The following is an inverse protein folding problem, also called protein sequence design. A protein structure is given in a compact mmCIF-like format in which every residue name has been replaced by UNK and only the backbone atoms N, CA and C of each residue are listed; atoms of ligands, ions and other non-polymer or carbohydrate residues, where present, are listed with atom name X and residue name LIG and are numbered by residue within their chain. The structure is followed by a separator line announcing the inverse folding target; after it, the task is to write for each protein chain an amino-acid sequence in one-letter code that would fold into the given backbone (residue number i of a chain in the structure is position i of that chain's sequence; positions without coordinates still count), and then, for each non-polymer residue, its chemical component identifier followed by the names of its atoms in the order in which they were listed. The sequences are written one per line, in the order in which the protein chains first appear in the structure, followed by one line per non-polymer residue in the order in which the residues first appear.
data_IF_148811554359
#
_entry.id   IF_148811554359
#
_cell.length_a   1.000
_cell.length_b   1.000
_cell.length_c   1.000
_cell.angle_alpha   90.00
_cell.angle_beta   90.00
_cell.angle_gamma   90.00
#
_symmetry.space_group_name_H-M   'P 1'
#
loop_
_entity.id
_entity.type
_entity.pdbx_description
1 polymer ?
#
# COMPACT_ATOMS: atom_id res chain seq x y z
N UNK A 1 28.98 -39.15 7.75
CA UNK A 1 28.03 -39.33 7.14
C UNK A 1 26.96 -38.24 6.95
N UNK A 2 26.02 -37.57 8.02
CA UNK A 2 25.61 -36.81 8.03
C UNK A 2 26.27 -35.29 7.46
N UNK A 3 27.67 -35.49 8.06
CA UNK A 3 28.52 -33.91 7.80
C UNK A 3 28.86 -33.93 6.27
N UNK A 4 29.03 -35.18 5.94
CA UNK A 4 29.34 -34.92 4.21
C UNK A 4 28.13 -34.83 3.51
N UNK A 5 26.66 -35.21 3.51
CA UNK A 5 25.61 -35.12 3.19
C UNK A 5 25.06 -33.33 3.39
N UNK A 6 25.38 -32.93 4.19
CA UNK A 6 25.13 -31.49 4.60
C UNK A 6 25.90 -30.60 3.50
N UNK A 7 27.31 -30.88 3.89
CA UNK A 7 27.90 -30.21 2.70
C UNK A 7 28.12 -30.05 1.17
N UNK A 8 27.43 -31.73 0.83
CA UNK A 8 26.82 -31.17 -0.41
C UNK A 8 25.87 -30.83 -0.84
N UNK A 9 25.01 -30.69 -0.03
CA UNK A 9 23.79 -29.91 -0.38
C UNK A 9 24.00 -28.03 -0.06
N UNK A 10 24.79 -28.09 0.95
CA UNK A 10 25.62 -26.42 1.09
C UNK A 10 26.11 -26.07 -0.52
N UNK A 11 27.65 -26.85 -0.82
CA UNK A 11 27.69 -26.81 -1.88
C UNK A 11 26.58 -26.65 -3.52
N UNK A 12 25.50 -27.44 -3.57
CA UNK A 12 24.61 -27.39 -4.54
C UNK A 12 23.98 -26.41 -4.03
N UNK A 13 23.54 -25.77 -3.06
CA UNK A 13 22.51 -24.35 -3.49
C UNK A 13 23.31 -23.14 -3.54
N UNK A 14 25.27 -23.64 -3.12
CA UNK A 14 26.17 -22.42 -3.71
C UNK A 14 26.09 -22.17 -5.22
N UNK A 15 26.10 -23.42 -6.13
CA UNK A 15 26.00 -23.36 -7.28
C UNK A 15 24.61 -23.11 -7.83
N UNK A 16 23.88 -23.55 -7.42
CA UNK A 16 21.94 -23.29 -7.06
C UNK A 16 22.59 -21.33 -8.11
N UNK A 17 22.66 -20.97 -6.28
CA UNK A 17 22.69 -19.04 -6.25
C UNK A 17 23.44 -18.61 -7.49
N UNK A 18 24.49 -19.34 -7.50
CA UNK A 18 25.87 -18.52 -8.61
C UNK A 18 25.17 -19.21 -10.08
N UNK A 19 24.51 -20.06 -10.12
CA UNK A 19 24.10 -20.18 -11.71
C UNK A 19 22.56 -19.30 -11.77
N UNK A 20 21.53 -19.08 -10.83
CA UNK A 20 20.54 -17.72 -11.29
C UNK A 20 20.74 -16.33 -11.00
N UNK A 21 21.91 -15.63 -10.30
CA UNK A 21 22.55 -14.87 -10.65
C UNK A 21 23.24 -14.61 -11.88
N UNK A 22 23.90 -15.58 -12.20
CA UNK A 22 24.88 -15.94 -13.61
C UNK A 22 23.89 -15.71 -14.55
N UNK A 23 22.79 -16.22 -14.61
CA UNK A 23 21.62 -16.28 -16.15
C UNK A 23 21.32 -15.02 -16.20
N UNK A 24 20.64 -14.59 -14.96
CA UNK A 24 20.17 -13.08 -15.08
C UNK A 24 21.57 -12.23 -15.63
N UNK A 25 22.28 -12.16 -15.01
CA UNK A 25 23.67 -11.45 -15.93
C UNK A 25 23.77 -11.71 -17.40
N UNK A 26 24.32 -13.29 -17.81
CA UNK A 26 24.08 -13.18 -19.20
C UNK A 26 23.34 -12.56 -19.74
N UNK A 27 21.78 -12.63 -19.75
CA UNK A 27 20.62 -12.48 -20.21
C UNK A 27 20.69 -11.12 -20.25
N UNK A 28 21.19 -10.35 -19.11
CA UNK A 28 21.28 -8.53 -19.48
C UNK A 28 22.45 -8.30 -20.15
N UNK A 29 23.52 -8.66 -20.50
CA UNK A 29 24.72 -8.20 -21.31
C UNK A 29 24.25 -8.37 -22.52
N UNK A 30 23.20 -10.08 -23.30
CA UNK A 30 22.72 -10.04 -24.35
C UNK A 30 21.70 -9.09 -24.83
N UNK A 31 21.11 -8.33 -24.25
CA UNK A 31 19.91 -7.53 -24.29
C UNK A 31 20.40 -6.12 -25.04
N UNK A 32 22.29 -5.67 -23.66
CA UNK A 32 22.75 -4.66 -24.30
C UNK A 32 23.66 -4.93 -25.25
N UNK A 33 23.55 -5.96 -25.91
CA UNK A 33 24.60 -6.31 -27.56
C UNK A 33 26.03 -6.47 -27.20
N UNK A 34 26.62 -6.24 -25.77
CA UNK A 34 28.20 -6.44 -25.39
C UNK A 34 28.22 -8.17 -25.32
N UNK A 35 29.69 -8.11 -25.75
CA UNK A 35 30.27 -9.53 -25.57
C UNK A 35 29.83 -9.61 -23.94
N UNK A 36 29.52 -10.67 -23.65
CA UNK A 36 29.04 -10.93 -22.03
C UNK A 36 30.89 -11.00 -21.46
N UNK A 37 30.72 -10.06 -20.77
CA UNK A 37 31.87 -10.09 -19.78
C UNK A 37 32.03 -10.60 -18.84
N UNK A 38 31.23 -11.70 -18.18
CA UNK A 38 30.88 -12.25 -16.78
C UNK A 38 29.62 -13.08 -17.03
N UNK A 39 29.77 -14.29 -17.55
CA UNK A 39 28.56 -15.44 -18.16
C UNK A 39 28.24 -15.98 -17.25
N UNK A 40 27.13 -16.96 -17.20
CA UNK A 40 26.84 -18.15 -16.26
C UNK A 40 27.57 -18.84 -14.76
N UNK A 41 28.37 -19.47 -15.99
CA UNK A 41 29.88 -20.30 -15.57
C UNK A 41 30.62 -19.20 -14.50
N UNK A 42 30.85 -17.60 -14.55
CA UNK A 42 31.68 -16.90 -13.60
C UNK A 42 30.92 -16.80 -12.64
N UNK A 43 29.60 -16.60 -12.63
CA UNK A 43 29.29 -16.41 -11.32
C UNK A 43 28.97 -17.81 -10.42
N UNK A 44 28.60 -19.10 -10.89
CA UNK A 44 28.70 -19.90 -10.63
C UNK A 44 30.11 -20.71 -9.71
N UNK A 45 31.05 -20.68 -10.47
CA UNK A 45 32.66 -20.76 -9.69
C UNK A 45 32.72 -19.83 -9.02
N UNK A 46 32.22 -18.02 -8.73
CA UNK A 46 32.46 -17.04 -7.59
C UNK A 46 32.03 -18.06 -6.50
N UNK A 47 30.64 -18.50 -6.62
CA UNK A 47 29.93 -19.15 -5.31
C UNK A 47 30.54 -20.27 -5.13
N UNK A 48 31.05 -21.28 -5.59
CA UNK A 48 31.65 -22.23 -5.55
C UNK A 48 33.10 -21.85 -4.52
N UNK A 49 33.52 -20.84 -5.29
CA UNK A 49 35.12 -20.21 -3.98
C UNK A 49 34.53 -19.92 -3.09
N UNK A 50 33.18 -19.12 -3.01
CA UNK A 50 32.93 -18.68 -1.61
C UNK A 50 32.38 -19.63 -0.66
N UNK A 51 32.18 -21.00 -0.94
CA UNK A 51 31.31 -21.76 -0.19
C UNK A 51 32.47 -22.80 0.21
N UNK A 52 33.31 -22.94 -0.87
CA UNK A 52 34.79 -24.13 -0.43
C UNK A 52 35.68 -23.11 0.36
N UNK A 53 35.92 -21.52 0.17
CA UNK A 53 36.58 -20.80 1.25
C UNK A 53 36.25 -21.00 2.56
N UNK A 54 34.92 -21.02 2.94
CA UNK A 54 34.45 -20.89 4.21
C UNK A 54 34.61 -22.36 4.94
N UNK A 55 34.15 -23.81 4.35
CA UNK A 55 34.42 -24.90 4.87
C UNK A 55 35.85 -25.01 4.81
N UNK A 56 36.83 -24.53 3.85
CA UNK A 56 38.04 -24.84 4.33
C UNK A 56 39.61 -23.90 5.42
N UNK A 57 39.00 -23.15 5.18
CA UNK A 57 39.41 -21.88 5.73
C UNK A 57 39.01 -21.04 6.27
N UNK A 58 37.73 -21.06 6.65
CA UNK A 58 36.88 -20.04 7.12
C UNK A 58 37.18 -18.86 6.72
N UNK A 59 36.33 -17.82 8.01
CA UNK A 59 36.56 -16.04 7.36
C UNK A 59 37.96 -15.59 6.61
N UNK A 60 39.38 -16.02 7.84
CA UNK A 60 40.33 -15.44 6.91
C UNK A 60 40.75 -15.92 5.07
N UNK A 61 40.40 -17.49 4.61
CA UNK A 61 40.55 -17.76 3.48
C UNK A 61 38.89 -17.02 2.49
N UNK A 62 38.11 -16.85 3.51
CA UNK A 62 36.71 -16.08 2.29
C UNK A 62 37.38 -14.89 2.31
N UNK A 63 38.35 -14.21 2.93
CA UNK A 63 38.52 -12.87 2.42
C UNK A 63 39.23 -12.54 1.85
N UNK A 64 40.80 -13.80 1.79
CA UNK A 64 41.55 -13.84 0.62
C UNK A 64 40.66 -13.52 -0.50
N UNK A 65 39.50 -15.19 -1.18
CA UNK A 65 38.73 -15.25 -2.60
C UNK A 65 38.03 -13.96 -2.60
N UNK A 66 37.17 -13.67 -1.89
CA UNK A 66 36.57 -12.18 -2.21
C UNK A 66 37.80 -11.07 -2.82
N UNK A 67 39.20 -10.63 -2.23
CA UNK A 67 40.00 -9.65 -2.64
C UNK A 67 40.67 -9.92 -3.99
N UNK A 68 40.48 -11.70 -4.14
CA UNK A 68 41.00 -12.55 -5.27
C UNK A 68 39.93 -12.54 -6.63
N UNK A 69 38.91 -12.77 -6.37
CA UNK A 69 37.95 -12.42 -7.14
C UNK A 69 37.35 -10.79 -7.74
N UNK A 70 37.54 -9.82 -6.35
CA UNK A 70 37.46 -8.25 -7.05
C UNK A 70 38.79 -7.91 -7.81
N UNK A 71 39.88 -8.67 -7.48
CA UNK A 71 41.32 -8.16 -8.17
C UNK A 71 41.26 -8.55 -9.48
N UNK A 72 40.52 -10.32 -9.92
CA UNK A 72 40.85 -10.48 -11.02
C UNK A 72 39.69 -9.48 -12.38
N UNK A 73 38.29 -9.40 -11.51
CA UNK A 73 37.63 -8.50 -11.99
C UNK A 73 38.50 -6.75 -12.18
N UNK A 74 39.27 -6.61 -11.56
CA UNK A 74 39.26 -4.98 -11.75
C UNK A 74 40.37 -5.11 -12.76
N UNK A 75 41.28 -6.25 -12.91
CA UNK A 75 42.28 -6.32 -14.05
C UNK A 75 41.55 -6.82 -15.43
N UNK A 76 40.65 -7.29 -15.44
CA UNK A 76 39.92 -7.73 -16.28
C UNK A 76 39.27 -6.25 -16.67
N UNK A 77 38.75 -5.51 -16.44
CA UNK A 77 37.70 -4.64 -16.73
C UNK A 77 39.28 -3.40 -17.26
N UNK A 78 39.92 -3.18 -16.62
CA UNK A 78 41.14 -2.70 -16.96
C UNK A 78 41.77 -3.25 -17.74
N UNK A 79 42.15 -4.35 -18.33
CA UNK A 79 42.20 -4.65 -19.73
C UNK A 79 41.56 -4.67 -20.90
N UNK A 80 40.28 -4.53 -20.87
CA UNK A 80 39.71 -4.62 -21.73
C UNK A 80 38.94 -3.05 -22.01
N UNK A 81 39.56 -2.03 -21.38
CA UNK A 81 39.15 -0.90 -21.71
C UNK A 81 37.79 -0.62 -21.78
N UNK A 82 36.65 -1.04 -21.37
CA UNK A 82 35.26 -0.45 -21.69
C UNK A 82 34.67 0.41 -20.27
N UNK A 83 35.13 1.43 -20.68
CA UNK A 83 34.38 2.21 -19.37
C UNK A 83 32.43 2.57 -19.21
N UNK A 84 32.38 1.55 -19.78
CA UNK A 84 30.84 0.99 -19.44
C UNK A 84 30.63 -0.19 -18.74
N UNK A 85 31.55 -1.02 -18.28
CA UNK A 85 31.68 -1.83 -17.75
C UNK A 85 30.59 -1.59 -15.99
N UNK A 86 29.40 -1.86 -16.21
CA UNK A 86 28.52 -2.03 -15.06
C UNK A 86 29.42 -1.91 -13.56
N UNK A 87 29.32 -1.12 -12.32
CA UNK A 87 29.89 -1.10 -11.11
C UNK A 87 28.92 -2.19 -10.52
N UNK A 88 27.68 -2.57 -10.95
CA UNK A 88 26.61 -3.11 -10.35
C UNK A 88 26.87 -5.03 -10.57
N UNK A 89 27.91 -4.97 -12.00
CA UNK A 89 28.56 -6.48 -12.10
C UNK A 89 29.38 -6.92 -11.02
N UNK A 90 30.54 -5.85 -10.89
CA UNK A 90 31.11 -5.84 -9.86
C UNK A 90 31.11 -5.91 -8.21
N UNK A 91 29.66 -5.61 -8.23
CA UNK A 91 29.56 -5.95 -6.91
C UNK A 91 28.63 -7.28 -6.88
N UNK A 92 27.76 -7.61 -7.86
CA UNK A 92 27.24 -8.60 -7.80
C UNK A 92 28.17 -9.91 -7.71
N UNK A 93 28.99 -10.14 -8.36
CA UNK A 93 30.26 -11.00 -8.44
C UNK A 93 30.78 -10.97 -6.93
N UNK A 94 31.22 -10.14 -6.18
CA UNK A 94 31.34 -10.01 -4.90
C UNK A 94 30.14 -10.53 -3.75
N UNK A 95 29.62 -10.15 -4.40
CA UNK A 95 28.20 -10.40 -3.39
C UNK A 95 27.55 -11.84 -3.35
N UNK A 96 28.04 -12.98 -4.54
CA UNK A 96 28.03 -14.02 -5.06
C UNK A 96 29.12 -15.00 -4.13
N UNK A 97 30.42 -14.51 -4.13
CA UNK A 97 30.95 -15.15 -3.41
C UNK A 97 30.52 -15.54 -1.88
N UNK A 98 30.02 -14.26 -1.41
CA UNK A 98 29.40 -14.16 0.01
C UNK A 98 28.42 -14.91 0.01
N UNK A 99 27.41 -15.09 -0.51
CA UNK A 99 26.50 -15.40 -0.42
C UNK A 99 26.76 -17.64 -0.72
N UNK A 100 27.60 -17.96 -1.42
CA UNK A 100 28.49 -19.05 -1.68
C UNK A 100 28.70 -19.32 -0.20
N UNK A 101 29.68 -18.46 0.55
CA UNK A 101 30.09 -18.77 1.82
C UNK A 101 28.90 -18.47 3.36
N UNK A 102 27.56 -17.85 2.57
CA UNK A 102 26.38 -18.11 3.44
C UNK A 102 25.54 -19.18 3.69
N UNK A 103 25.34 -19.77 2.53
CA UNK A 103 25.06 -21.03 1.96
C UNK A 103 25.28 -22.56 3.15
N UNK A 104 27.09 -22.19 3.39
CA UNK A 104 27.55 -23.31 4.35
C UNK A 104 27.35 -23.05 5.51
N UNK A 105 26.74 -21.52 6.16
CA UNK A 105 25.99 -21.53 7.96
C UNK A 105 24.59 -21.51 7.42
N UNK A 106 23.91 -20.81 6.69
CA UNK A 106 22.16 -20.74 6.65
C UNK A 106 22.04 -21.07 5.34
N UNK A 107 22.18 -22.09 4.92
CA UNK A 107 21.00 -22.19 3.33
C UNK A 107 19.41 -20.97 3.03
N UNK A 108 18.76 -21.52 3.93
CA UNK A 108 17.72 -20.45 4.15
C UNK A 108 18.00 -19.17 3.59
N UNK A 109 18.30 -18.77 3.96
CA UNK A 109 19.07 -17.15 3.95
C UNK A 109 19.90 -17.10 2.91
N UNK A 110 20.65 -17.62 2.62
CA UNK A 110 21.49 -17.74 1.59
C UNK A 110 20.66 -17.64 -0.04
N UNK A 111 19.98 -18.64 0.11
CA UNK A 111 19.16 -18.70 -0.75
C UNK A 111 17.92 -17.05 -0.74
N UNK A 112 17.57 -17.21 0.45
CA UNK A 112 16.62 -16.05 0.12
C UNK A 112 17.16 -14.39 -0.33
N UNK A 113 18.63 -14.17 0.14
CA UNK A 113 19.30 -13.19 -0.27
C UNK A 113 19.67 -13.11 -1.77
N UNK A 114 19.90 -14.72 -1.86
CA UNK A 114 20.15 -14.75 -3.68
C UNK A 114 19.18 -14.26 -4.66
N UNK A 115 17.96 -15.01 -4.18
CA UNK A 115 16.72 -15.01 -4.80
C UNK A 115 16.56 -13.08 -5.06
N UNK A 116 16.63 -12.38 -4.04
CA UNK A 116 16.24 -11.04 -3.43
C UNK A 116 17.65 -10.06 -5.04
N UNK A 117 18.61 -10.58 -4.47
CA UNK A 117 19.95 -10.26 -5.52
C UNK A 117 19.26 -10.06 -6.70
N UNK A 118 19.42 -10.98 -7.07
CA UNK A 118 18.82 -11.72 -8.47
C UNK A 118 17.66 -11.00 -9.07
N UNK A 119 16.34 -11.20 -8.16
CA UNK A 119 15.24 -10.35 -8.82
C UNK A 119 15.55 -9.01 -8.64
N UNK A 120 16.22 -8.12 -7.90
CA UNK A 120 16.96 -6.79 -8.09
C UNK A 120 17.64 -6.33 -9.31
N UNK A 121 18.72 -7.55 -9.86
CA UNK A 121 19.23 -7.08 -11.01
C UNK A 121 18.23 -7.58 -12.05
N UNK A 122 17.54 -8.16 -12.36
CA UNK A 122 16.44 -8.38 -13.48
C UNK A 122 15.36 -7.40 -13.48
N UNK A 123 14.97 -6.99 -12.19
CA UNK A 123 14.10 -5.77 -12.28
C UNK A 123 14.83 -4.52 -12.65
N UNK A 124 16.56 -4.37 -13.29
CA UNK A 124 17.09 -2.91 -13.27
C UNK A 124 16.31 -2.18 -14.73
N UNK A 125 15.92 -2.65 -15.62
CA UNK A 125 15.46 -2.21 -16.71
C UNK A 125 13.92 -1.29 -16.26
N UNK A 126 13.22 -2.31 -15.56
CA UNK A 126 11.82 -1.56 -14.62
C UNK A 126 11.99 -0.76 -13.90
N UNK A 127 13.00 -1.08 -13.10
CA UNK A 127 13.27 -0.09 -12.06
C UNK A 127 13.76 1.59 -12.76
N UNK A 128 14.74 1.50 -13.87
CA UNK A 128 15.09 2.58 -14.22
C UNK A 128 14.07 3.25 -15.50
N UNK A 129 13.16 2.42 -16.13
CA UNK A 129 12.22 3.05 -16.33
C UNK A 129 11.32 3.75 -15.84
N UNK A 130 10.69 2.84 -14.64
CA UNK A 130 9.94 3.52 -13.84
C UNK A 130 10.30 4.99 -12.50
N UNK A 131 11.76 5.05 -12.54
CA UNK A 131 12.59 6.52 -12.37
C UNK A 131 12.38 7.39 -13.05
N UNK A 132 12.27 6.85 -14.42
CA UNK A 132 12.47 8.36 -15.61
C UNK A 132 11.87 8.53 -16.28
N UNK A 133 10.73 7.76 -16.59
CA UNK A 133 9.31 8.20 -17.08
C UNK A 133 8.51 8.22 -16.23
N UNK A 134 8.04 7.31 -15.07
CA UNK A 134 6.91 7.48 -13.98
C UNK A 134 6.64 8.33 -13.05
N UNK A 135 7.96 8.73 -12.30
CA UNK A 135 8.44 9.62 -11.01
C UNK A 135 8.63 10.88 -11.77
N UNK A 136 7.71 11.82 -10.83
CA UNK A 136 8.96 13.14 -10.62
C UNK A 136 9.03 13.70 -9.76
N UNK A 137 10.42 14.90 -10.04
CA UNK A 137 11.27 15.10 -8.52
C UNK A 137 10.30 15.15 -7.30
N UNK A 138 8.97 15.35 -7.33
CA UNK A 138 7.78 15.87 -6.05
C UNK A 138 7.82 14.20 -5.87
N UNK A 139 7.23 13.16 -6.56
CA UNK A 139 6.94 12.04 -6.28
C UNK A 139 8.35 11.28 -5.64
N UNK A 140 9.40 11.38 -5.98
CA UNK A 140 10.50 10.60 -5.77
C UNK A 140 10.96 11.41 -4.41
N UNK A 141 10.78 12.56 -3.97
CA UNK A 141 10.87 12.83 -2.65
C UNK A 141 9.71 12.52 -1.71
N UNK A 142 8.53 12.60 -2.16
CA UNK A 142 7.02 11.80 -1.27
C UNK A 142 7.36 10.27 -1.21
N UNK A 143 8.12 9.53 -2.14
CA UNK A 143 8.46 8.18 -1.75
C UNK A 143 9.92 7.98 -0.64
N UNK A 144 10.81 8.85 -0.65
CA UNK A 144 12.00 9.16 0.02
C UNK A 144 11.11 9.18 1.50
N UNK A 145 10.42 10.20 1.39
CA UNK A 145 10.08 10.34 2.93
C UNK A 145 8.59 9.15 3.46
N UNK A 146 8.24 8.66 2.81
CA UNK A 146 7.34 7.37 3.12
C UNK A 146 8.53 5.89 3.09
N UNK A 147 9.98 6.21 2.60
CA UNK A 147 11.06 4.98 3.30
C UNK A 147 11.52 5.69 4.09
N UNK A 148 11.62 6.70 4.63
CA UNK A 148 12.21 7.35 5.86
C UNK A 148 11.38 6.75 6.79
N UNK A 149 10.13 6.87 6.17
CA UNK A 149 8.85 6.96 7.59
C UNK A 149 9.15 5.33 7.99
N UNK A 150 9.41 4.30 7.42
CA UNK A 150 9.27 2.72 7.36
C UNK A 150 10.58 2.57 7.80
N UNK A 151 11.30 3.20 7.49
CA UNK A 151 12.52 2.42 7.34
C UNK A 151 13.97 2.98 8.98
N UNK A 152 13.47 3.75 8.85
CA UNK A 152 14.21 5.22 10.42
C UNK A 152 13.22 5.29 10.99
N UNK A 153 11.78 6.11 11.03
CA UNK A 153 10.98 6.11 12.19
C UNK A 153 10.37 5.24 12.69
N UNK A 154 9.36 4.43 11.65
CA UNK A 154 8.97 3.17 12.58
C UNK A 154 9.86 2.27 13.73
N UNK A 155 11.06 1.73 13.12
CA UNK A 155 11.76 0.72 14.16
C UNK A 155 12.15 1.21 15.02
N UNK A 156 12.25 2.80 15.24
CA UNK A 156 12.68 4.05 16.40
C UNK A 156 11.87 4.39 17.21
N UNK A 157 10.43 3.97 16.86
CA UNK A 157 9.27 4.43 18.00
C UNK A 157 8.88 3.28 18.64
N UNK A 158 8.91 4.12 19.70
CA UNK A 158 8.30 2.90 21.10
C UNK A 158 7.63 2.64 21.43
N UNK A 159 7.29 1.12 21.54
CA UNK A 159 5.81 0.04 21.48
C UNK A 159 5.41 0.44 22.89
N UNK A 160 5.24 1.55 23.25
CA UNK A 160 4.09 1.58 24.67
C UNK A 160 3.19 2.43 24.55
N UNK A 161 1.71 1.68 25.56
CA UNK A 161 0.82 2.33 25.20
C UNK A 161 0.54 3.44 26.44
N UNK A 162 0.16 4.54 26.20
CA UNK A 162 -0.13 6.12 26.62
C UNK A 162 -1.73 6.60 26.89
N UNK A 163 -1.99 7.32 27.40
CA UNK A 163 -3.84 7.73 27.77
C UNK A 163 -4.26 6.90 28.65
N UNK A 164 -5.63 7.48 28.68
CA UNK A 164 -6.52 6.61 29.59
C UNK A 164 -6.76 5.40 29.02
N UNK A 165 -7.15 4.53 29.54
CA UNK A 165 -7.23 3.18 29.21
C UNK A 165 -6.45 2.39 28.41
N UNK A 166 -4.74 2.94 28.13
CA UNK A 166 -3.84 2.65 27.24
C UNK A 166 -4.30 2.69 25.78
N UNK A 167 -4.89 3.84 25.47
CA UNK A 167 -5.88 4.00 24.14
C UNK A 167 -4.88 4.14 22.76
N UNK A 168 -3.61 5.12 23.28
CA UNK A 168 -2.91 5.82 22.37
C UNK A 168 -1.28 4.96 22.08
N UNK A 169 -1.04 4.13 21.38
CA UNK A 169 0.47 3.48 20.71
C UNK A 169 0.74 4.27 19.62
N UNK A 170 1.88 5.06 20.02
CA UNK A 170 2.84 5.88 18.83
C UNK A 170 3.60 4.88 17.88
N UNK A 171 3.95 4.00 18.25
CA UNK A 171 4.41 2.61 17.02
C UNK A 171 3.49 2.44 16.32
N UNK A 172 1.92 1.94 16.85
CA UNK A 172 0.79 1.39 16.00
C UNK A 172 0.17 2.47 15.35
N UNK A 173 0.03 3.61 16.11
CA UNK A 173 -0.72 4.54 15.38
C UNK A 173 0.28 5.27 13.97
N UNK A 174 1.49 4.93 14.12
CA UNK A 174 2.77 5.37 12.98
C UNK A 174 2.85 4.34 11.80
N UNK A 175 2.24 2.90 12.12
CA UNK A 175 1.85 1.98 11.20
C UNK A 175 1.05 2.32 10.28
N UNK A 176 -0.02 2.66 10.95
CA UNK A 176 -1.42 3.07 10.46
C UNK A 176 -1.23 4.59 9.30
N UNK A 177 -0.48 5.56 9.97
CA UNK A 177 -0.23 6.48 8.79
C UNK A 177 0.76 6.29 7.71
N UNK A 178 1.35 5.60 7.59
CA UNK A 178 2.38 4.82 6.74
C UNK A 178 1.72 3.65 5.89
N UNK A 179 0.28 2.67 6.58
CA UNK A 179 -0.18 2.41 6.00
C UNK A 179 -1.47 2.73 5.04
N UNK A 180 -1.84 4.37 5.59
CA UNK A 180 -2.58 4.90 4.78
C UNK A 180 -1.54 5.76 3.18
N UNK A 181 -0.73 6.16 3.67
CA UNK A 181 0.13 6.91 2.70
C UNK A 181 0.48 5.49 1.65
N UNK A 182 1.18 4.60 2.48
CA UNK A 182 1.29 3.44 1.12
C UNK A 182 0.58 3.54 -0.07
N UNK A 183 -0.95 3.17 0.82
CA UNK A 183 -2.02 2.98 -0.38
C UNK A 183 -2.36 4.20 -0.97
N UNK A 184 -2.54 5.39 -0.79
CA UNK A 184 -2.71 6.53 -1.30
C UNK A 184 -1.28 6.47 -2.40
N UNK A 185 -0.11 5.98 -1.90
CA UNK A 185 1.17 6.05 -3.00
C UNK A 185 1.04 4.67 -4.39
N UNK A 186 0.40 3.53 -3.65
CA UNK A 186 -0.21 2.88 -5.12
C UNK A 186 -1.55 2.91 -5.97
N UNK A 187 -2.87 4.13 -4.98
CA UNK A 187 -3.54 4.68 -6.04
C UNK A 187 -2.93 5.75 -6.65
N UNK A 188 -2.16 6.85 -6.31
CA UNK A 188 -1.36 7.77 -7.52
C UNK A 188 -0.62 6.93 -8.55
N UNK A 189 -0.11 6.16 -8.02
CA UNK A 189 0.53 5.38 -9.17
C UNK A 189 0.24 5.12 -10.19
N UNK A 190 -1.13 3.64 -9.72
CA UNK A 190 -2.13 3.07 -10.41
C UNK A 190 -2.62 4.38 -11.36
N UNK A 191 -3.16 5.42 -10.85
CA UNK A 191 -3.53 6.74 -11.71
C UNK A 191 -3.20 6.92 -12.83
N UNK A 192 -2.05 7.49 -12.49
CA UNK A 192 -0.63 7.60 -13.34
C UNK A 192 -0.33 6.35 -14.22
N UNK A 193 -0.16 5.01 -14.16
CA UNK A 193 0.01 4.08 -15.23
C UNK A 193 -1.07 3.68 -15.98
N UNK A 194 -1.77 3.38 -14.96
CA UNK A 194 -3.52 3.06 -15.78
C UNK A 194 -4.77 3.68 -15.94
N UNK A 195 -4.68 4.64 -14.95
CA UNK A 195 -5.93 5.39 -15.38
C UNK A 195 -5.82 6.53 -16.51
N UNK A 196 -4.78 7.25 -17.01
CA UNK A 196 -4.82 7.81 -17.65
C UNK A 196 -5.58 7.48 -18.89
N UNK A 197 -5.44 5.86 -19.19
CA UNK A 197 -5.33 5.78 -20.61
C UNK A 197 -7.11 4.84 -20.32
N UNK A 198 -7.05 4.46 -19.02
CA UNK A 198 -8.85 4.34 -19.30
C UNK A 198 -10.06 5.24 -19.03
N UNK A 199 -9.66 6.25 -18.97
CA UNK A 199 -10.26 8.04 -18.60
C UNK A 199 -10.79 8.27 -17.13
N UNK A 200 -11.82 8.70 -17.36
CA UNK A 200 -12.03 9.69 -16.05
C UNK A 200 -12.66 8.44 -14.99
N UNK A 201 -13.28 7.54 -15.47
CA UNK A 201 -14.12 6.63 -14.41
C UNK A 201 -13.29 5.96 -13.14
N UNK A 202 -12.36 5.25 -14.23
CA UNK A 202 -10.81 4.33 -13.51
C UNK A 202 -10.38 5.61 -12.81
N UNK A 203 -9.85 6.33 -13.57
CA UNK A 203 -9.14 7.34 -13.31
C UNK A 203 -9.34 7.93 -11.94
N UNK A 204 -10.65 8.30 -11.49
CA UNK A 204 -11.57 8.62 -10.50
C UNK A 204 -11.90 7.31 -9.29
N UNK A 205 -11.39 6.61 -9.65
CA UNK A 205 -11.83 5.18 -8.53
C UNK A 205 -10.30 5.25 -8.05
N UNK A 206 -9.28 5.05 -8.91
CA UNK A 206 -7.81 5.22 -8.30
C UNK A 206 -7.41 6.08 -7.95
N UNK A 207 -7.87 7.27 -8.28
CA UNK A 207 -7.73 8.37 -7.38
C UNK A 207 -8.25 8.90 -6.10
N UNK A 208 -9.07 8.47 -5.59
CA UNK A 208 -10.51 7.81 -4.78
C UNK A 208 -9.21 7.42 -3.32
N UNK A 209 -8.27 6.30 -3.94
CA UNK A 209 -7.15 6.20 -2.97
C UNK A 209 -6.22 7.53 -2.35
N UNK A 210 -6.16 8.48 -2.90
CA UNK A 210 -5.62 9.34 -2.72
C UNK A 210 -6.10 9.74 -1.83
N UNK A 211 -7.64 10.34 -2.26
CA UNK A 211 -8.39 11.33 -1.87
C UNK A 211 -9.53 11.70 -2.97
N UNK A 212 -10.81 10.75 -1.97
CA UNK A 212 -12.17 11.08 -2.64
C UNK A 212 -12.59 12.71 -2.79
N UNK A 213 -12.65 12.79 -1.76
CA UNK A 213 -12.89 14.20 -1.63
C UNK A 213 -12.37 15.17 -2.51
N UNK A 214 -11.44 15.20 -2.10
CA UNK A 214 -10.49 15.75 -3.70
C UNK A 214 -10.58 15.23 -5.09
N UNK A 215 -10.93 14.28 -5.34
CA UNK A 215 -11.12 13.48 -6.35
C UNK A 215 -12.71 13.99 -7.10
N UNK A 216 -13.70 14.23 -6.28
CA UNK A 216 -15.14 14.96 -6.52
C UNK A 216 -14.81 16.21 -6.71
N UNK A 217 -13.81 17.09 -5.80
CA UNK A 217 -13.87 18.69 -6.56
C UNK A 217 -13.38 19.10 -7.76
N UNK A 218 -12.40 17.94 -8.17
CA UNK A 218 -10.84 18.01 -9.16
C UNK A 218 -12.04 17.78 -10.36
N UNK A 219 -13.15 16.61 -10.53
CA UNK A 219 -13.98 16.31 -11.63
C UNK A 219 -15.20 16.82 -11.53
N UNK A 220 -15.15 17.84 -10.10
CA UNK A 220 -16.80 18.74 -10.68
C UNK A 220 -16.28 19.98 -11.52
N UNK A 221 -14.60 20.61 -11.00
CA UNK A 221 -14.44 21.22 -11.76
C UNK A 221 -14.05 21.27 -13.36
N UNK A 222 -13.86 19.92 -13.66
CA UNK A 222 -13.48 18.97 -15.08
C UNK A 222 -14.81 19.47 -15.44
N UNK A 223 -15.90 18.99 -14.51
CA UNK A 223 -17.30 18.25 -15.25
C UNK A 223 -18.02 20.03 -16.28
N UNK A 224 -17.07 21.60 -15.58
CA UNK A 224 -17.68 22.81 -15.21
C UNK A 224 -16.87 23.23 -16.76
N UNK A 225 -15.82 22.58 -16.68
CA UNK A 225 -14.46 23.26 -17.68
C UNK A 225 -14.81 22.56 -19.09
N UNK A 226 -15.80 21.39 -19.13
CA UNK A 226 -15.68 20.51 -20.57
C UNK A 226 -17.22 19.84 -20.11
N UNK A 227 -18.18 20.06 -20.76
CA UNK A 227 -19.60 19.72 -19.87
C UNK A 227 -19.79 18.38 -20.90
N UNK A 228 -19.10 17.92 -22.10
CA UNK A 228 -18.75 16.86 -22.72
C UNK A 228 -18.20 15.42 -21.28
N UNK A 229 -17.07 16.24 -20.80
CA UNK A 229 -16.96 14.75 -19.82
C UNK A 229 -18.28 14.67 -18.48
N UNK A 230 -18.52 15.49 -18.06
CA UNK A 230 -19.50 15.40 -16.83
C UNK A 230 -20.21 14.28 -16.60
N UNK A 231 -20.62 13.39 -17.38
CA UNK A 231 -21.13 12.06 -17.18
C UNK A 231 -20.11 11.10 -16.79
N UNK A 232 -18.77 11.47 -17.55
CA UNK A 232 -17.82 10.43 -17.08
C UNK A 232 -16.79 11.10 -16.02
N UNK A 233 -17.19 12.20 -16.00
CA UNK A 233 -16.49 12.61 -14.50
C UNK A 233 -17.54 12.37 -13.16
N UNK A 234 -18.66 12.06 -13.25
CA UNK A 234 -19.36 11.84 -12.19
C UNK A 234 -19.26 10.51 -12.29
N UNK A 235 -19.42 9.66 -13.09
CA UNK A 235 -19.17 8.36 -12.84
C UNK A 235 -17.26 7.91 -12.24
N UNK A 236 -16.73 9.01 -12.44
CA UNK A 236 -15.30 8.84 -11.55
C UNK A 236 -14.92 9.21 -10.35
N UNK A 237 -16.18 10.36 -9.79
CA UNK A 237 -16.62 10.95 -8.41
C UNK A 237 -17.36 9.93 -7.64
N UNK A 238 -18.41 9.71 -7.90
CA UNK A 238 -18.88 8.29 -7.54
C UNK A 238 -18.34 6.55 -7.19
N UNK A 239 -17.53 6.73 -8.15
CA UNK A 239 -16.16 5.31 -8.49
C UNK A 239 -15.36 5.68 -7.16
N UNK A 240 -14.95 6.91 -6.99
CA UNK A 240 -14.07 7.48 -5.72
C UNK A 240 -14.87 7.24 -3.94
N UNK A 241 -15.49 7.03 -4.00
CA UNK A 241 -16.54 6.42 -3.07
C UNK A 241 -16.03 5.25 -2.67
N UNK A 242 -16.34 4.57 -3.86
CA UNK A 242 -15.99 2.58 -3.93
C UNK A 242 -14.26 2.44 -2.89
N UNK A 243 -13.24 3.47 -3.49
CA UNK A 243 -11.89 3.33 -2.76
C UNK A 243 -11.57 3.74 -1.47
N UNK A 244 -12.52 4.93 -1.21
CA UNK A 244 -12.69 5.01 0.41
C UNK A 244 -13.08 4.20 1.27
N UNK A 245 -14.67 3.67 0.66
CA UNK A 245 -14.67 1.84 1.31
C UNK A 245 -13.61 0.90 1.07
N UNK A 246 -12.84 0.68 0.64
CA UNK A 246 -12.17 -0.30 0.75
C UNK A 246 -10.79 -0.51 1.27
N UNK A 247 -10.48 1.40 1.47
CA UNK A 247 -9.43 1.67 2.44
C UNK A 247 -9.94 1.67 3.82
N UNK A 248 -10.91 1.88 3.95
CA UNK A 248 -11.29 1.87 5.40
C UNK A 248 -11.59 -0.09 5.77
N UNK A 249 -12.06 -0.55 4.66
CA UNK A 249 -12.03 -2.62 4.65
C UNK A 249 -11.06 -2.34 5.23
N UNK A 250 -10.17 -2.30 4.29
CA UNK A 250 -8.19 -2.14 4.61
C UNK A 250 -7.81 -2.06 5.85
N UNK A 251 -8.08 -0.56 6.66
CA UNK A 251 -7.71 -0.32 8.18
C UNK A 251 -8.49 -1.63 8.98
N UNK A 252 -9.73 -1.66 8.78
CA UNK A 252 -10.04 -2.41 9.97
C UNK A 252 -9.85 -3.54 10.03
N UNK A 253 -9.08 -4.60 8.65
CA UNK A 253 -9.02 -5.69 8.62
C UNK A 253 -7.49 -5.78 9.47
N UNK A 254 -6.54 -4.74 9.37
CA UNK A 254 -5.73 -4.62 9.83
C UNK A 254 -4.95 -4.39 11.43
N UNK A 255 -6.30 -3.45 11.39
CA UNK A 255 -6.66 -3.22 13.13
C UNK A 255 -7.67 -4.16 13.77
N UNK A 256 -8.42 -4.32 13.14
CA UNK A 256 -9.42 -5.10 14.34
C UNK A 256 -10.21 -5.70 13.13
N UNK A 257 -9.79 -7.17 12.83
CA UNK A 257 -10.52 -8.56 12.12
C UNK A 257 -12.10 -8.37 12.73
N UNK A 258 -12.41 -8.49 13.85
CA UNK A 258 -13.69 -8.59 14.53
C UNK A 258 -14.49 -7.51 14.04
N UNK A 259 -14.42 -6.24 14.17
CA UNK A 259 -14.45 -5.15 14.07
C UNK A 259 -14.99 -4.66 12.16
N UNK A 260 -13.84 -5.50 11.55
CA UNK A 260 -14.25 -6.10 10.04
C UNK A 260 -15.59 -6.78 9.53
N UNK A 261 -15.65 -7.85 10.59
CA UNK A 261 -16.34 -8.86 10.10
C UNK A 261 -17.82 -8.72 10.68
N UNK A 262 -17.87 -7.72 11.51
CA UNK A 262 -19.43 -7.14 11.94
C UNK A 262 -19.51 -5.54 10.99
N UNK A 263 -18.46 -5.25 10.90
CA UNK A 263 -19.19 -3.65 9.74
C UNK A 263 -19.25 -3.99 8.36
N UNK A 264 -19.27 -5.57 7.92
CA UNK A 264 -19.02 -5.63 6.66
C UNK A 264 -20.07 -5.65 5.98
N UNK A 265 -21.54 -6.31 6.58
CA UNK A 265 -22.82 -5.50 5.99
C UNK A 265 -22.70 -3.88 5.45
N UNK A 266 -22.62 -3.24 6.28
CA UNK A 266 -22.57 -1.72 6.17
C UNK A 266 -21.56 -1.02 4.72
N UNK A 267 -20.37 -1.55 4.77
CA UNK A 267 -19.24 -1.70 4.01
C UNK A 267 -19.43 -2.21 2.49
N UNK A 268 -20.44 -3.27 2.63
CA UNK A 268 -20.99 -3.88 1.35
C UNK A 268 -22.19 -3.13 0.86
N UNK A 269 -23.10 -2.90 1.81
CA UNK A 269 -23.83 -2.40 1.20
C UNK A 269 -23.71 -0.84 0.55
N UNK A 270 -23.09 -0.21 1.23
CA UNK A 270 -22.70 1.65 0.84
C UNK A 270 -21.78 1.06 -0.56
N UNK A 271 -20.59 0.24 -0.49
CA UNK A 271 -19.63 0.24 -1.49
C UNK A 271 -20.36 -0.45 -2.97
N UNK A 272 -21.49 -1.26 -3.21
CA UNK A 272 -22.24 -1.60 -4.21
C UNK A 272 -23.14 -0.87 -4.52
N UNK A 273 -23.76 0.00 -3.37
CA UNK A 273 -24.66 1.34 -4.10
C UNK A 273 -23.74 1.91 -4.59
N UNK A 274 -22.75 2.42 -4.57
CA UNK A 274 -21.60 3.53 -5.11
C UNK A 274 -20.75 2.67 -6.11
N UNK A 275 -20.88 1.63 -6.34
CA UNK A 275 -19.98 0.84 -7.68
C UNK A 275 -21.38 0.85 -8.67
N UNK A 276 -22.27 0.42 -8.00
CA UNK A 276 -23.56 -0.23 -8.70
C UNK A 276 -24.24 1.29 -9.89
N UNK A 277 -23.94 2.45 -9.02
CA UNK A 277 -24.52 3.88 -9.45
C UNK A 277 -23.39 4.44 -10.16
N UNK A 278 -22.01 4.25 -10.01
CA UNK A 278 -20.89 4.43 -10.85
C UNK A 278 -20.67 3.98 -12.27
N UNK A 279 -20.83 2.31 -11.71
CA UNK A 279 -21.21 1.54 -12.84
C UNK A 279 -22.10 1.88 -13.95
N UNK A 280 -23.64 1.82 -13.61
CA UNK A 280 -24.52 2.54 -14.70
C UNK A 280 -24.57 3.53 -15.40
N UNK A 281 -23.90 4.96 -14.36
CA UNK A 281 -23.42 5.77 -14.94
C UNK A 281 -22.55 5.74 -16.30
N UNK A 282 -21.75 4.89 -16.05
CA UNK A 282 -20.50 4.49 -16.80
C UNK A 282 -21.21 3.70 -18.01
N UNK A 283 -21.32 2.79 -17.93
CA UNK A 283 -22.37 2.50 -18.55
C UNK A 283 -23.30 2.83 -19.81
N UNK A 284 -24.29 3.92 -19.05
CA UNK A 284 -25.10 4.76 -19.77
C UNK A 284 -25.08 5.47 -21.10
N UNK A 285 -23.77 6.09 -20.24
CA UNK A 285 -23.00 7.12 -20.90
C UNK A 285 -21.85 7.33 -21.92
N UNK A 286 -21.45 6.18 -22.05
CA UNK A 286 -20.55 5.87 -22.86
C UNK A 286 -21.12 5.71 -24.48
N UNK A 287 -21.09 6.61 -24.89
CA UNK A 287 -20.66 6.79 -26.15
C UNK A 287 -20.08 7.40 -27.13
N UNK A 288 -19.06 7.56 -26.69
CA UNK A 288 -17.74 7.86 -27.22
C UNK A 288 -16.25 7.34 -27.17
N UNK A 289 -15.14 7.57 -27.76
CA UNK A 289 -13.87 6.85 -27.63
C UNK A 289 -13.71 6.94 -25.90
N UNK A 290 -12.95 6.57 -25.43
CA UNK A 290 -12.20 6.73 -23.88
C UNK A 290 -11.06 7.46 -24.59
N UNK A 291 -11.27 8.25 -24.24
CA UNK A 291 -9.99 10.15 -24.36
C UNK A 291 -9.23 9.45 -22.88
N UNK A 292 -7.35 9.39 -23.33
CA UNK A 292 -7.10 9.79 -22.01
C UNK A 292 -6.94 11.50 -21.62
N UNK A 293 -7.22 11.16 -20.28
CA UNK A 293 -7.42 12.25 -19.32
C UNK A 293 -6.93 11.91 -18.14
N UNK A 294 -5.93 12.79 -17.70
CA UNK A 294 -5.52 12.85 -16.69
C UNK A 294 -6.21 13.76 -15.72
N UNK A 295 -6.49 13.23 -14.16
CA UNK A 295 -6.85 14.36 -13.01
C UNK A 295 -6.01 15.04 -12.65
N UNK A 296 -6.33 16.54 -12.81
CA UNK A 296 -4.89 16.87 -12.16
C UNK A 296 -4.83 17.25 -10.78
N UNK A 297 -4.78 15.99 -9.69
CA UNK A 297 -4.62 16.36 -8.61
C UNK A 297 -2.88 16.85 -8.24
N UNK A 298 -2.67 17.70 -7.30
CA UNK A 298 -1.73 18.07 -7.13
C UNK A 298 -0.51 17.93 -7.01
N UNK A 299 0.61 17.53 -7.25
CA UNK A 299 1.85 16.53 -7.47
C UNK A 299 2.42 16.03 -6.49
N UNK A 300 1.51 16.43 -4.99
CA UNK A 300 2.41 16.16 -4.12
C UNK A 300 1.37 14.90 -3.65
N UNK A 301 1.64 13.69 -3.66
CA UNK A 301 1.46 12.73 -2.96
C UNK A 301 1.70 12.24 -1.31
N UNK A 302 2.14 13.09 -0.81
CA UNK A 302 2.26 13.24 0.59
C UNK A 302 3.25 14.36 0.78
N UNK A 303 3.10 15.25 1.77
CA UNK A 303 3.52 16.23 2.53
C UNK A 303 3.92 15.73 3.67
N UNK A 304 5.08 16.14 4.74
CA UNK A 304 5.39 15.41 5.87
C UNK A 304 4.28 16.11 6.61
N UNK A 305 3.72 17.74 6.45
CA UNK A 305 2.73 18.00 6.83
C UNK A 305 1.21 17.74 6.77
N UNK A 306 1.23 17.28 5.81
CA UNK A 306 -0.19 16.31 5.85
C UNK A 306 -0.22 15.05 6.72
N UNK A 307 0.78 14.45 6.95
CA UNK A 307 1.15 13.01 7.45
C UNK A 307 0.86 13.29 8.92
N UNK A 308 1.64 14.33 9.39
CA UNK A 308 1.85 15.24 11.08
C UNK A 308 0.40 15.59 11.17
N UNK A 309 -0.25 16.32 10.59
CA UNK A 309 -1.35 16.81 10.53
C UNK A 309 -2.28 15.64 10.76
N UNK A 310 -2.87 14.33 9.75
CA UNK A 310 -3.38 13.40 9.89
C UNK A 310 -3.21 12.24 11.01
N UNK A 311 -1.54 12.06 11.70
CA UNK A 311 -1.56 11.43 12.74
C UNK A 311 -2.23 11.72 14.28
N UNK A 312 -2.00 13.67 13.98
CA UNK A 312 -1.84 14.66 14.78
C UNK A 312 -4.04 14.54 15.19
N UNK A 313 -4.56 14.38 14.18
CA UNK A 313 -6.14 14.67 14.37
C UNK A 313 -6.34 12.91 14.94
N UNK A 314 -5.84 11.67 14.39
CA UNK A 314 -6.09 10.35 15.00
C UNK A 314 -5.55 10.73 16.21
N UNK A 315 -4.52 10.71 16.71
CA UNK A 315 -4.06 10.87 18.00
C UNK A 315 -5.32 11.67 19.10
N UNK A 316 -5.47 13.06 18.47
CA UNK A 316 -6.84 14.04 19.43
C UNK A 316 -8.08 13.06 19.51
N UNK A 317 -8.47 12.35 18.29
CA UNK A 317 -9.56 11.71 17.98
C UNK A 317 -9.50 10.62 19.17
N UNK A 318 -8.71 9.66 18.75
CA UNK A 318 -8.45 8.52 19.76
C UNK A 318 -8.27 9.23 21.24
N UNK A 319 -8.07 10.18 21.85
CA UNK A 319 -7.79 10.52 23.07
C UNK A 319 -8.90 11.40 23.43
N UNK A 320 -9.72 11.92 22.90
CA UNK A 320 -10.85 12.52 23.15
C UNK A 320 -12.04 11.39 23.13
N UNK A 321 -11.95 10.36 22.67
CA UNK A 321 -13.15 9.39 22.58
C UNK A 321 -12.73 8.62 23.53
N UNK A 322 -11.74 8.39 24.30
CA UNK A 322 -10.97 7.55 25.41
C UNK A 322 -11.70 7.73 26.33
N UNK A 323 -11.12 9.54 27.18
CA UNK A 323 -11.65 10.15 28.06
C UNK A 323 -13.11 10.09 28.14
N UNK A 324 -13.83 10.49 26.97
CA UNK A 324 -15.13 10.64 26.90
C UNK A 324 -16.18 9.31 26.96
N UNK A 325 -15.42 8.26 26.96
CA UNK A 325 -15.89 6.89 26.83
C UNK A 325 -16.32 6.92 28.39
N UNK A 326 -14.48 6.88 29.27
CA UNK A 326 -14.76 6.90 30.63
C UNK A 326 -15.75 7.30 31.25
N UNK A 327 -15.93 8.92 31.39
CA UNK A 327 -17.20 9.49 31.88
C UNK A 327 -18.03 9.60 30.85
N UNK A 328 -18.77 9.18 30.20
CA UNK A 328 -20.22 9.49 29.42
C UNK A 328 -20.41 8.19 28.97
N UNK A 329 -19.86 6.69 28.41
CA UNK A 329 -19.69 5.72 28.29
C UNK A 329 -20.05 5.93 26.59
N UNK A 330 -19.73 4.40 25.71
CA UNK A 330 -20.07 4.55 24.66
C UNK A 330 -21.01 5.71 23.47
N UNK A 331 -21.92 6.25 24.19
CA UNK A 331 -22.67 7.31 23.60
C UNK A 331 -21.83 8.23 23.51
N UNK A 332 -20.76 8.80 23.82
CA UNK A 332 -19.84 9.88 23.59
C UNK A 332 -18.59 9.53 22.14
N UNK A 333 -18.35 8.20 21.79
CA UNK A 333 -17.66 7.74 21.05
C UNK A 333 -18.18 8.22 19.91
N UNK A 334 -20.12 8.16 19.80
CA UNK A 334 -20.78 8.31 18.36
C UNK A 334 -20.11 9.92 18.34
N UNK A 335 -20.38 10.68 18.51
CA UNK A 335 -20.21 12.31 18.37
C UNK A 335 -18.79 12.27 18.42
N UNK A 336 -17.93 12.02 18.93
CA UNK A 336 -16.48 12.09 18.74
C UNK A 336 -15.42 11.80 17.29
N UNK A 337 -16.04 10.52 16.71
CA UNK A 337 -15.98 9.55 15.60
C UNK A 337 -16.84 10.52 14.35
N UNK A 338 -18.12 10.97 14.95
CA UNK A 338 -19.05 11.30 13.53
C UNK A 338 -18.10 13.16 13.56
N UNK A 339 -17.68 13.54 14.12
CA UNK A 339 -17.15 14.76 13.84
C UNK A 339 -15.39 14.40 13.52
N UNK A 340 -15.08 12.99 13.56
CA UNK A 340 -13.62 13.11 12.85
C UNK A 340 -14.27 12.51 11.83
N UNK A 341 -15.09 12.15 11.65
CA UNK A 341 -15.71 11.49 10.15
C UNK A 341 -15.96 12.76 8.67
N UNK A 342 -16.21 14.50 9.68
CA UNK A 342 -16.40 15.19 8.86
C UNK A 342 -15.02 15.49 7.97
N UNK A 343 -13.43 15.53 9.06
CA UNK A 343 -12.17 15.49 8.48
C UNK A 343 -11.75 14.44 7.76
N UNK A 344 -11.70 13.54 8.11
CA UNK A 344 -11.33 12.66 7.71
C UNK A 344 -11.70 11.02 7.89
N UNK A 345 -12.46 10.13 7.56
CA UNK A 345 -13.23 8.72 7.56
C UNK A 345 -11.75 7.71 7.73
N UNK A 346 -11.00 8.08 7.03
CA UNK A 346 -9.73 7.08 7.21
C UNK A 346 -9.46 7.53 9.06
N UNK A 347 -9.56 8.69 9.36
CA UNK A 347 -9.40 8.92 11.06
C UNK A 347 -9.87 8.65 11.85
N UNK A 348 -10.94 8.60 11.31
CA UNK A 348 -12.29 8.25 12.49
C UNK A 348 -12.27 7.00 12.18
N UNK A 349 -12.34 5.48 11.12
CA UNK A 349 -12.19 4.49 11.26
C UNK A 349 -10.60 3.85 12.26
N UNK A 350 -9.88 4.76 12.38
CA UNK A 350 -8.34 4.16 12.71
C UNK A 350 -8.64 4.33 14.18
N UNK A 351 -9.47 5.56 14.59
CA UNK A 351 -9.91 5.68 15.76
C UNK A 351 -10.34 4.62 16.63
N UNK A 352 -11.42 4.40 15.85
CA UNK A 352 -12.49 3.17 16.42
C UNK A 352 -11.80 2.12 16.23
N UNK A 353 -11.17 1.56 15.57
CA UNK A 353 -10.76 0.28 15.57
C UNK A 353 -9.37 0.06 16.54
N UNK A 354 -8.94 1.06 16.94
CA UNK A 354 -7.72 1.49 17.86
C UNK A 354 -8.36 1.04 19.16
N UNK A 355 -9.55 1.65 19.31
CA UNK A 355 -10.38 1.40 20.87
C UNK A 355 -10.73 0.06 20.65
N UNK A 356 -11.82 -0.29 19.68
CA UNK A 356 -11.74 -1.71 19.86
C UNK A 356 -10.45 -3.25 19.81
N UNK A 357 -9.44 -2.58 19.25
CA UNK A 357 -8.49 -3.42 18.87
C UNK A 357 -7.57 -3.67 20.89
N UNK A 358 -7.64 -2.20 21.91
CA UNK A 358 -7.36 -2.16 23.34
C UNK A 358 -8.20 -2.51 24.11
N UNK A 359 -9.67 -3.12 23.41
CA UNK A 359 -10.91 -3.57 24.22
C UNK A 359 -11.57 -2.21 24.99
N UNK A 360 -11.58 -1.21 25.12
CA UNK A 360 -12.39 -0.14 25.11
C UNK A 360 -13.80 0.04 24.89
N UNK A 361 -13.98 -0.54 23.57
CA UNK A 361 -15.56 -0.84 23.29
C UNK A 361 -15.39 -2.58 22.57
N UNK A 362 -16.47 -2.86 22.73
CA UNK A 362 -16.94 -4.13 21.85
C UNK A 362 -16.80 -4.02 20.05
N UNK A 363 -16.88 -4.18 19.12
CA UNK A 363 -16.55 -4.63 17.88
C UNK A 363 -17.84 -4.08 17.69
N UNK A 364 -19.26 -4.28 17.56
CA UNK A 364 -20.57 -4.31 17.25
C UNK A 364 -20.80 -3.15 17.88
N UNK A 365 -20.35 -2.09 19.04
CA UNK A 365 -20.37 -1.14 19.92
C UNK A 365 -19.66 0.01 18.44
N UNK A 366 -18.52 -0.35 17.93
CA UNK A 366 -18.04 0.68 16.62
C UNK A 366 -18.85 0.35 15.23
N UNK A 367 -19.51 -0.18 14.83
CA UNK A 367 -20.15 -0.07 13.85
C UNK A 367 -21.10 0.99 13.60
N UNK A 368 -21.59 1.34 15.14
CA UNK A 368 -22.74 2.83 14.92
C UNK A 368 -21.61 3.89 14.62
N UNK A 369 -20.96 4.18 15.54
CA UNK A 369 -20.11 5.67 15.59
C UNK A 369 -19.41 5.73 13.74
N UNK A 370 -19.15 4.16 12.95
CA UNK A 370 -18.35 4.26 12.15
C UNK A 370 -19.41 4.66 10.66
N UNK A 371 -20.91 4.45 11.09
CA UNK A 371 -21.90 4.61 9.82
C UNK A 371 -21.97 6.25 10.44
N UNK A 372 -22.07 6.83 11.51
CA UNK A 372 -22.01 8.38 11.26
C UNK A 372 -20.76 9.00 10.96
N UNK A 373 -19.60 8.66 11.02
CA UNK A 373 -18.62 9.08 10.28
C UNK A 373 -18.95 9.33 8.96
N UNK A 374 -19.01 7.72 8.67
CA UNK A 374 -18.94 7.99 7.23
C UNK A 374 -20.19 8.87 6.44
N UNK A 375 -21.35 8.97 7.35
CA UNK A 375 -22.32 10.02 6.96
C UNK A 375 -21.94 11.73 6.91
N UNK A 376 -21.14 11.45 8.17
CA UNK A 376 -20.96 12.85 8.29
C UNK A 376 -19.40 13.84 7.00
N UNK A 377 -18.62 12.71 6.48
CA UNK A 377 -18.26 12.45 5.18
C UNK A 377 -19.10 12.53 3.73
N UNK A 378 -19.63 11.97 4.02
CA UNK A 378 -20.47 11.80 2.93
C UNK A 378 -21.45 13.34 2.69
N UNK A 379 -22.13 13.46 3.49
CA UNK A 379 -22.65 15.02 3.30
C UNK A 379 -21.57 16.15 2.73
N UNK A 380 -20.18 16.83 3.54
CA UNK A 380 -18.89 17.04 3.17
C UNK A 380 -18.93 16.91 1.77
N UNK A 381 -18.78 15.35 1.36
CA UNK A 381 -18.42 15.39 -0.62
C UNK A 381 -19.92 15.55 -1.14
N UNK A 382 -20.87 16.03 -0.89
CA UNK A 382 -22.63 15.96 -1.23
C UNK A 382 -22.10 17.67 -1.34
N UNK A 383 -21.53 18.95 -0.55
CA UNK A 383 -21.45 19.69 -0.47
C UNK A 383 -19.97 20.20 -1.53
N UNK A 384 -19.23 19.61 -1.37
CA UNK A 384 -18.34 19.48 -2.10
C UNK A 384 -18.91 19.80 -3.89
N UNK A 385 -19.53 18.61 -4.05
CA UNK A 385 -20.39 17.93 -5.04
C UNK A 385 -21.44 19.48 -6.11
N UNK A 386 -22.04 19.38 -5.52
CA UNK A 386 -23.03 21.03 -5.00
C UNK A 386 -22.48 22.08 -5.62
N UNK A 387 -21.07 22.00 -5.06
CA UNK A 387 -20.51 23.60 -5.89
C UNK A 387 -19.63 23.69 -7.16
N UNK A 388 -20.35 22.19 -7.91
CA UNK A 388 -19.76 22.46 -9.14
C UNK A 388 -20.81 23.42 -10.17
N UNK A 389 -19.95 24.34 -11.23
CA UNK A 389 -20.62 25.23 -12.03
C UNK A 389 -21.76 23.79 -13.12
N UNK A 390 -21.38 22.60 -13.17
CA UNK A 390 -22.45 21.99 -14.31
C UNK A 390 -23.54 21.42 -13.39
N UNK A 391 -24.64 21.35 -13.52
CA UNK A 391 -25.86 20.40 -13.44
C UNK A 391 -25.99 19.57 -12.89
N UNK A 392 -25.97 18.48 -14.54
CA UNK A 392 -25.94 17.19 -14.60
C UNK A 392 -24.72 16.91 -13.77
N UNK A 393 -23.42 17.22 -13.30
CA UNK A 393 -22.46 16.85 -12.14
C UNK A 393 -23.05 16.60 -11.38
N UNK A 394 -23.69 17.85 -10.55
CA UNK A 394 -23.94 18.17 -8.97
C UNK A 394 -25.17 16.83 -8.99
N UNK A 395 -26.26 16.37 -10.10
CA UNK A 395 -27.55 15.97 -9.76
C UNK A 395 -26.93 14.48 -9.39
N UNK A 396 -26.53 13.98 -10.27
CA UNK A 396 -25.39 12.61 -10.60
C UNK A 396 -25.08 12.44 -9.30
N UNK A 397 -23.98 13.22 -8.51
CA UNK A 397 -23.24 12.91 -7.82
C UNK A 397 -23.87 12.97 -6.24
N UNK A 398 -24.82 13.82 -6.23
CA UNK A 398 -25.39 13.98 -4.75
C UNK A 398 -26.39 13.14 -4.65
N UNK A 399 -26.87 12.68 -5.72
CA UNK A 399 -27.92 11.15 -6.07
C UNK A 399 -27.37 10.07 -5.47
N UNK A 400 -26.18 10.00 -6.25
CA UNK A 400 -25.52 8.63 -5.60
C UNK A 400 -25.08 8.80 -4.43
N UNK A 401 -24.20 9.85 -4.05
CA UNK A 401 -24.00 9.74 -2.41
C UNK A 401 -25.43 9.58 -1.32
N UNK A 402 -26.30 10.23 -1.85
CA UNK A 402 -27.38 10.57 -1.03
C UNK A 402 -28.21 8.86 -1.15
N UNK A 403 -28.01 8.22 -2.25
CA UNK A 403 -28.41 6.64 -2.50
C UNK A 403 -26.76 5.61 -1.41
N UNK A 404 -26.05 5.95 -1.41
CA UNK A 404 -25.01 5.35 -0.83
C UNK A 404 -25.39 5.48 0.84
N UNK A 405 -25.51 6.62 1.19
CA UNK A 405 -25.81 6.70 2.37
C UNK A 405 -27.58 6.35 2.88
N UNK A 406 -28.46 6.36 2.34
CA UNK A 406 -29.46 5.22 2.07
C UNK A 406 -29.16 4.02 2.64
N UNK A 407 -28.48 3.80 1.20
CA UNK A 407 -28.07 1.86 1.58
C UNK A 407 -27.41 1.74 2.71
N UNK A 408 -26.54 2.80 3.29
CA UNK A 408 -25.18 2.06 4.85
C UNK A 408 -26.44 2.55 5.70
N UNK A 409 -27.38 3.28 5.98
CA UNK A 409 -28.59 3.04 7.02
C UNK A 409 -29.57 2.10 6.86
N UNK A 410 -29.76 1.30 5.98
CA UNK A 410 -31.01 0.37 5.32
C UNK A 410 -29.95 -0.76 5.87
N UNK A 411 -29.06 -1.17 5.56
CA UNK A 411 -27.19 -2.32 5.43
C UNK A 411 -27.53 -1.87 7.46
N UNK A 412 -27.69 -1.49 7.90
CA UNK A 412 -26.98 -1.62 9.49
C UNK A 412 -28.28 -1.54 10.17
N UNK A 413 -29.74 -1.43 9.69
CA UNK A 413 -30.34 -1.61 10.16
C UNK A 413 -31.56 -3.14 10.08
N UNK A 414 -31.02 -3.45 8.60
CA UNK A 414 -31.46 -4.95 8.75
C UNK A 414 -30.65 -5.89 9.34
N UNK A 415 -28.99 -5.64 9.31
CA UNK A 415 -27.94 -6.35 10.41
C UNK A 415 -28.47 -6.19 11.67
N UNK A 416 -29.14 -5.05 12.63
CA UNK A 416 -29.39 -5.13 13.13
C UNK A 416 -30.69 -6.18 13.76
N UNK A 417 -31.90 -6.39 13.00
CA UNK A 417 -32.73 -6.98 12.86
C UNK A 417 -32.06 -8.50 13.16
N UNK A 418 -31.22 -8.89 11.71
CA UNK A 418 -30.91 -9.94 11.56
C UNK A 418 -30.01 -10.94 12.85
N UNK A 419 -29.15 -10.02 13.28
CA UNK A 419 -28.76 -10.69 15.17
C UNK A 419 -29.76 -10.42 16.05
N UNK A 420 -30.80 -10.01 16.34
CA UNK A 420 -32.05 -9.93 17.25
C UNK A 420 -32.47 -11.28 17.17
N UNK A 421 -32.97 -11.83 15.89
CA UNK A 421 -33.14 -12.93 15.36
C UNK A 421 -32.51 -14.19 15.28
N UNK A 422 -31.11 -14.31 15.25
CA UNK A 422 -30.09 -15.14 15.73
C UNK A 422 -30.03 -15.67 16.90
N UNK A 423 -30.32 -14.60 18.05
CA UNK A 423 -29.98 -14.40 19.74
C UNK A 423 -31.35 -14.92 20.05
N UNK A 424 -32.53 -14.91 19.59
CA UNK A 424 -33.53 -15.10 19.77
C UNK A 424 -33.82 -17.12 19.36
N UNK A 425 -33.54 -17.45 18.31
CA UNK A 425 -33.30 -18.55 17.72
C UNK A 425 -32.58 -19.32 18.98
N UNK A 426 -31.04 -18.96 19.23
CA UNK A 426 -30.16 -19.47 19.79
C UNK A 426 -30.90 -19.53 21.65
N UNK A 427 -31.82 -19.12 21.92
CA UNK A 427 -32.17 -19.19 22.96
C UNK A 427 -33.24 -20.38 23.07
N UNK A 428 -33.75 -20.15 22.34
CA UNK A 428 -34.77 -21.06 22.01
C UNK A 428 -34.54 -22.97 21.52
N UNK A 429 -33.27 -22.80 20.85
CA UNK A 429 -32.42 -24.29 20.89
C UNK A 429 -31.95 -24.61 21.74
N UNK A 430 -31.73 -25.30 22.95
CA UNK A 430 -31.37 -25.40 23.86
C UNK A 430 -29.97 -26.95 23.30
N UNK A 431 -29.20 -26.77 23.48
CA UNK A 431 -28.22 -28.16 22.53
C UNK A 431 -28.44 -29.30 23.43
#
# INVERSE_FOLDING_TARGET
MEADTESFFALAEALGIGLLIGIEREQSEHTTGKDASSGVRTFALASLIGAISMMTGGMPLLAVAVLAVGTFRIVWVVQQGDPTTGLTTSLALVAVVLLGALATETALLAAGVGVIIASLLAAREVIRGFSRTVLTAAELRDGLILGVSILVILPVLPNLNFGPGGALNPRDLFIIVVLVMLIGAAGHIATRVVGVHLGLPVSGFLSGFVSSTATIAALGRRAGEKSDDAKSAAAGATLSSVSSLIQIGIILLALSPAMFAVGLPVLLGAGLAAGLHGAAIFFLTQRGEIKPAEIGLTSQVFSVKSAVGFAFIVATVMLISALLNDYFGSAAILVTATLAGLVSTNSATVALASLVAVGQISALEGVLPLAAALSANTLVRIWIALRSSEPSFRRTVSGGLVLQLAVLWVAWWLDGIARAWITELSLTMPL
#
